data_IF_806739560108
#
_entry.id   IF_806739560108
#
_cell.length_a   1.000
_cell.length_b   1.000
_cell.length_c   1.000
_cell.angle_alpha   90.00
_cell.angle_beta   90.00
_cell.angle_gamma   90.00
#
_symmetry.space_group_name_H-M   'P 1'
#
loop_
_entity.id
_entity.type
_entity.pdbx_description
1 polymer ?
#
# COMPACT_ATOMS: atom_id res chain seq x y z
N UNK A 1 -3.18 2.64 14.32
CA UNK A 1 -4.23 3.23 13.79
C UNK A 1 -4.66 2.64 12.21
N UNK A 2 -3.66 2.02 11.56
CA UNK A 2 -3.85 1.51 10.42
C UNK A 2 -5.35 0.66 9.90
N UNK A 3 -6.02 -0.30 11.22
CA UNK A 3 -6.95 -0.85 11.39
C UNK A 3 -8.16 -0.07 11.41
N UNK A 4 -8.05 1.27 12.48
CA UNK A 4 -9.10 2.19 12.30
C UNK A 4 -9.23 3.24 11.03
N UNK A 5 -8.34 3.58 10.68
CA UNK A 5 -8.47 4.55 9.26
C UNK A 5 -8.75 3.22 7.80
N UNK A 6 -9.06 2.01 7.94
CA UNK A 6 -9.16 1.29 6.87
C UNK A 6 -10.70 0.86 7.34
N UNK A 7 -11.10 0.65 8.74
CA UNK A 7 -12.50 0.00 9.12
C UNK A 7 -12.18 -1.35 9.20
N UNK A 8 -10.98 -2.02 9.05
CA UNK A 8 -10.83 -3.35 9.14
C UNK A 8 -10.05 -4.20 10.45
N UNK A 9 -9.89 -5.59 10.48
CA UNK A 9 -8.87 -5.64 11.15
C UNK A 9 -7.60 -5.69 9.97
N UNK A 10 -6.45 -5.90 10.98
CA UNK A 10 -5.23 -5.65 10.53
C UNK A 10 -4.37 -6.81 11.02
N UNK A 11 -3.57 -7.51 10.28
CA UNK A 11 -2.19 -8.59 10.75
C UNK A 11 -0.66 -7.79 10.46
N UNK A 12 -0.13 -7.87 11.39
CA UNK A 12 1.32 -7.49 10.83
C UNK A 12 1.76 -9.19 10.51
N UNK A 13 2.76 -9.08 9.48
CA UNK A 13 3.50 -10.24 9.03
C UNK A 13 5.03 -9.63 9.49
N UNK A 14 5.60 -10.66 9.92
CA UNK A 14 6.58 -10.80 10.75
C UNK A 14 7.99 -11.63 9.14
N UNK A 15 7.11 -11.84 8.01
CA UNK A 15 8.10 -11.87 7.27
C UNK A 15 9.29 -11.04 6.26
N UNK A 16 10.49 -11.37 6.62
CA UNK A 16 11.39 -10.78 5.45
C UNK A 16 11.03 -10.87 4.36
N UNK A 17 11.37 -10.25 2.92
CA UNK A 17 11.15 -10.29 1.71
C UNK A 17 10.07 -11.58 1.08
N UNK A 18 9.09 -10.75 1.15
CA UNK A 18 7.29 -11.61 1.07
C UNK A 18 7.04 -11.40 -0.35
N UNK A 19 7.85 -10.74 -1.05
CA UNK A 19 8.09 -10.72 -2.72
C UNK A 19 8.45 -11.94 -2.90
N UNK A 20 9.82 -12.24 -2.80
CA UNK A 20 10.48 -13.25 -3.19
C UNK A 20 10.22 -14.60 -2.48
N UNK A 21 9.40 -15.05 -1.50
CA UNK A 21 8.78 -16.05 -0.88
C UNK A 21 7.24 -16.35 -1.80
N UNK A 22 6.75 -15.20 -2.11
CA UNK A 22 5.42 -15.41 -3.12
C UNK A 22 5.93 -15.95 -4.19
N UNK A 23 7.02 -15.55 -4.90
CA UNK A 23 7.72 -16.26 -6.24
C UNK A 23 8.43 -17.29 -6.16
N UNK A 24 8.81 -17.85 -4.88
CA UNK A 24 9.03 -19.49 -4.48
C UNK A 24 7.71 -20.43 -4.38
N UNK A 25 6.93 -19.64 -4.05
CA UNK A 25 5.49 -20.17 -3.72
C UNK A 25 4.93 -20.81 -5.04
N UNK A 26 4.92 -19.70 -5.93
CA UNK A 26 4.09 -19.99 -7.24
C UNK A 26 4.95 -21.08 -8.19
N UNK A 27 6.32 -20.64 -7.92
CA UNK A 27 7.48 -22.34 -8.29
C UNK A 27 7.29 -23.56 -7.37
N UNK A 28 6.98 -23.76 -6.17
CA UNK A 28 6.74 -24.53 -5.59
C UNK A 28 5.72 -25.27 -6.10
N UNK A 29 4.29 -24.72 -6.23
CA UNK A 29 2.88 -25.41 -6.55
C UNK A 29 3.25 -25.47 -8.49
N UNK A 30 3.89 -25.21 -9.02
CA UNK A 30 3.85 -24.73 -10.76
C UNK A 30 5.10 -26.41 -10.45
N UNK A 31 5.66 -26.84 -9.88
CA UNK A 31 6.76 -28.41 -9.86
C UNK A 31 5.71 -29.00 -8.81
N UNK A 32 4.61 -29.30 -8.35
CA UNK A 32 3.92 -30.27 -7.83
C UNK A 32 4.55 -30.38 -6.25
N UNK A 33 5.53 -29.71 -5.91
CA UNK A 33 6.11 -29.63 -4.29
C UNK A 33 4.96 -29.78 -3.32
N UNK A 34 4.11 -28.42 -4.06
CA UNK A 34 2.63 -28.29 -3.10
C UNK A 34 1.94 -28.14 -3.95
N UNK A 35 0.58 -28.76 -3.59
CA UNK A 35 -0.90 -29.33 -4.32
C UNK A 35 -1.55 -27.75 -4.63
N UNK A 36 -1.35 -27.02 -4.35
CA UNK A 36 -2.00 -25.56 -4.54
C UNK A 36 -1.32 -24.37 -3.55
N UNK A 37 -1.85 -23.26 -3.48
CA UNK A 37 -1.19 -21.53 -3.24
C UNK A 37 -1.98 -22.10 -1.59
N UNK A 38 -3.31 -22.79 -1.19
CA UNK A 38 -3.74 -22.50 0.38
C UNK A 38 -2.81 -23.18 1.02
N UNK A 39 -1.95 -24.62 0.32
CA UNK A 39 -0.95 -24.93 1.48
C UNK A 39 0.25 -24.40 1.62
N UNK A 40 0.67 -23.83 0.39
CA UNK A 40 1.95 -22.73 0.97
C UNK A 40 1.42 -21.81 1.56
N UNK A 41 0.44 -21.16 1.53
CA UNK A 41 -0.09 -20.02 2.74
C UNK A 41 0.06 -20.26 3.97
N UNK A 42 -0.53 -22.04 4.28
CA UNK A 42 -1.16 -22.24 5.62
C UNK A 42 0.62 -22.28 6.56
N UNK A 43 1.28 -22.57 5.48
CA UNK A 43 3.02 -22.98 6.22
C UNK A 43 3.96 -21.94 6.27
N UNK A 44 3.74 -21.31 4.94
CA UNK A 44 4.91 -19.97 4.75
C UNK A 44 4.66 -18.51 4.76
N UNK A 45 3.03 -18.64 5.68
CA UNK A 45 2.57 -17.02 5.55
C UNK A 45 1.88 -17.16 7.22
N UNK A 46 0.17 -17.46 7.13
CA UNK A 46 -0.15 -17.94 8.20
C UNK A 46 0.66 -17.74 9.45
N UNK A 47 1.68 -18.24 9.63
CA UNK A 47 2.43 -18.78 11.17
C UNK A 47 3.18 -17.60 11.52
N UNK A 48 3.81 -16.58 10.13
CA UNK A 48 4.42 -15.50 10.66
C UNK A 48 3.35 -14.36 10.46
N UNK A 49 1.63 -14.46 10.21
CA UNK A 49 0.95 -13.10 10.64
C UNK A 49 0.57 -13.34 12.12
N UNK A 50 0.93 -11.85 12.83
CA UNK A 50 0.50 -11.84 14.17
C UNK A 50 -1.03 -11.83 14.16
N UNK A 51 -1.21 -11.31 15.66
CA UNK A 51 -2.89 -11.39 15.84
C UNK A 51 -3.52 -10.23 15.09
N UNK A 52 -4.46 -10.81 15.19
CA UNK A 52 -5.24 -9.81 14.54
C UNK A 52 -5.80 -8.30 15.49
N UNK A 53 -4.96 -7.49 15.01
CA UNK A 53 -5.46 -5.69 15.96
C UNK A 53 -6.92 -5.21 15.07
N UNK A 54 -8.27 -5.38 16.09
CA UNK A 54 -9.03 -4.65 15.85
C UNK A 54 -8.96 -3.26 15.86
N UNK A 55 -9.98 -2.76 14.81
CA UNK A 55 -10.07 -0.99 15.01
C UNK A 55 -10.52 -0.35 15.76
N UNK A 56 -9.75 0.46 17.06
CA UNK A 56 -9.96 1.12 17.91
C UNK A 56 -11.73 2.04 16.98
N UNK A 57 -12.65 1.80 17.71
CA UNK A 57 -13.90 2.60 17.73
C UNK A 57 -13.97 4.08 17.73
N UNK A 58 -13.02 4.49 18.86
CA UNK A 58 -12.63 6.11 18.53
C UNK A 58 -12.23 6.96 17.68
N UNK A 59 -10.90 5.74 17.45
CA UNK A 59 -9.98 6.38 16.01
C UNK A 59 -10.80 6.52 14.81
N UNK A 60 -11.61 5.50 14.37
CA UNK A 60 -12.35 4.71 13.58
C UNK A 60 -12.98 5.93 12.88
N UNK A 61 -13.93 6.36 14.35
CA UNK A 61 -14.82 7.47 14.27
C UNK A 61 -14.60 8.50 13.86
N UNK A 62 -13.10 8.88 14.44
CA UNK A 62 -12.24 10.19 13.80
C UNK A 62 -11.88 10.17 12.55
N UNK A 63 -11.12 9.36 11.70
CA UNK A 63 -10.85 8.99 10.73
C UNK A 63 -11.57 9.21 9.61
N UNK A 64 -12.76 8.40 10.15
CA UNK A 64 -14.25 8.74 9.12
C UNK A 64 -14.64 9.82 8.59
N UNK A 65 -14.75 10.96 10.20
CA UNK A 65 -15.07 12.46 9.68
C UNK A 65 -14.11 12.77 9.25
N UNK A 66 -12.92 12.84 9.29
CA UNK A 66 -11.64 13.62 8.29
C UNK A 66 -11.72 13.29 7.57
N UNK A 67 -11.75 11.64 6.87
CA UNK A 67 -11.31 11.21 5.29
C UNK A 67 -12.38 11.99 4.24
N UNK A 68 -13.27 12.75 4.24
CA UNK A 68 -13.85 13.72 3.30
C UNK A 68 -13.00 15.12 3.17
N UNK A 69 -12.25 15.50 3.72
CA UNK A 69 -11.71 16.43 4.42
C UNK A 69 -10.46 16.71 3.05
N UNK A 70 -9.96 15.53 3.77
CA UNK A 70 -8.42 14.63 3.02
C UNK A 70 -8.55 14.61 1.21
N UNK A 71 -9.73 13.71 1.62
CA UNK A 71 -10.18 13.82 0.05
C UNK A 71 -10.03 15.01 -1.22
N UNK A 72 -10.98 15.84 -0.34
CA UNK A 72 -10.92 17.30 -0.64
C UNK A 72 -9.55 18.14 -1.06
N UNK A 73 -9.16 18.07 -0.07
CA UNK A 73 -7.38 18.53 -0.34
C UNK A 73 -6.96 18.05 -1.06
N UNK A 74 -6.48 16.24 -1.33
CA UNK A 74 -5.83 16.04 -2.26
C UNK A 74 -6.43 16.21 -3.43
N UNK A 75 -7.77 15.91 -3.95
CA UNK A 75 -8.21 16.69 -5.08
C UNK A 75 -7.69 18.25 -5.73
N UNK A 76 -8.04 19.00 -4.42
CA UNK A 76 -7.54 20.27 -5.18
C UNK A 76 -5.93 20.74 -5.10
N UNK A 77 -5.36 19.87 -4.42
CA UNK A 77 -3.64 20.04 -4.91
C UNK A 77 -3.50 19.37 -5.97
N UNK A 78 -4.15 18.57 -6.97
CA UNK A 78 -3.44 17.98 -8.10
C UNK A 78 -3.34 19.04 -9.30
N UNK A 79 -4.30 19.97 -9.67
CA UNK A 79 -3.93 20.55 -10.37
C UNK A 79 -3.11 21.81 -10.21
N UNK A 80 -2.79 22.46 -8.80
CA UNK A 80 -1.36 22.97 -8.38
C UNK A 80 -0.04 22.37 -8.68
N UNK A 81 -0.26 21.05 -8.40
CA UNK A 81 1.02 20.40 -8.47
C UNK A 81 1.61 20.24 -10.09
N UNK A 82 0.45 20.10 -10.82
CA UNK A 82 0.43 19.62 -12.56
C UNK A 82 1.32 21.30 -12.60
N UNK A 83 0.41 22.24 -12.33
CA UNK A 83 1.30 23.68 -12.67
C UNK A 83 2.47 24.03 -12.46
N UNK A 84 2.94 23.47 -11.41
CA UNK A 84 4.50 23.43 -10.94
C UNK A 84 5.28 22.84 -11.44
N UNK A 85 4.78 21.53 -12.13
CA UNK A 85 5.76 21.10 -13.18
C UNK A 85 5.68 21.07 -13.96
N UNK A 86 4.93 22.34 -14.85
CA UNK A 86 4.32 22.68 -16.08
C UNK A 86 5.63 23.59 -16.04
N UNK A 87 5.39 24.65 -14.90
CA UNK A 87 6.49 25.53 -15.12
C UNK A 87 7.98 25.19 -14.63
N UNK A 88 8.19 24.30 -14.10
CA UNK A 88 9.97 23.40 -14.26
C UNK A 88 10.05 22.79 -15.39
N UNK A 89 9.10 22.26 -16.13
CA UNK A 89 9.33 22.21 -17.39
C UNK A 89 9.90 23.05 -18.87
N UNK A 90 9.01 24.12 -18.53
CA UNK A 90 9.05 25.54 -19.14
C UNK A 90 10.35 26.18 -18.99
N UNK A 91 10.69 26.36 -17.70
CA UNK A 91 11.97 26.94 -17.41
C UNK A 91 13.17 25.63 -18.00
N UNK A 92 13.59 24.95 -17.80
CA UNK A 92 14.22 24.05 -18.51
C UNK A 92 14.63 23.80 -19.42
N UNK A 93 13.51 23.99 -20.59
CA UNK A 93 13.21 24.34 -21.62
C UNK A 93 13.86 25.71 -22.51
N UNK A 94 13.96 26.59 -21.08
CA UNK A 94 14.38 28.11 -21.83
C UNK A 94 15.61 27.96 -21.85
N UNK A 95 16.11 27.26 -20.70
CA UNK A 95 17.83 27.46 -20.59
C UNK A 95 18.06 26.44 -21.83
N UNK A 96 18.02 25.64 -22.11
CA UNK A 96 18.12 24.42 -22.99
C UNK A 96 18.55 25.77 -24.70
N UNK A 97 17.55 26.25 -24.82
CA UNK A 97 17.30 27.51 -26.05
C UNK A 97 18.40 28.07 -25.92
N UNK A 98 19.20 28.69 -24.51
CA UNK A 98 19.77 30.01 -24.66
C UNK A 98 21.31 29.45 -24.62
N UNK A 99 21.61 27.45 -24.62
CA UNK A 99 22.98 27.12 -25.02
C UNK A 99 23.02 26.75 -26.78
#
# INVERSE_FOLDING_TARGET
VLAAATGSEVRVSAREEAGAAGAAMMAAVAIGAYPDMEACIAEWVTPLLGAAEPPDPVLRDTYASLFPAYVRARAALAPVWDGLAQHRAAMAANERTAT
#
